data_IF_112223883613
#
_entry.id   IF_112223883613
#
_cell.length_a   1.000
_cell.length_b   1.000
_cell.length_c   1.000
_cell.angle_alpha   90.00
_cell.angle_beta   90.00
_cell.angle_gamma   90.00
#
_symmetry.space_group_name_H-M   'P 1'
#
loop_
_entity.id
_entity.type
_entity.pdbx_description
1 polymer ?
#
# COMPACT_ATOMS: atom_id res chain seq x y z
N UNK A 1 7.88 -4.86 -0.65
CA UNK A 1 7.26 -6.13 -0.01
C UNK A 1 7.63 -6.94 0.99
N UNK A 2 6.15 -6.53 2.30
CA UNK A 2 6.66 -6.81 3.75
C UNK A 2 6.77 -8.18 4.14
N UNK A 3 7.66 -8.77 4.86
CA UNK A 3 7.23 -10.10 5.80
C UNK A 3 7.65 -10.19 7.38
N UNK A 4 7.00 -10.67 7.79
CA UNK A 4 6.86 -11.20 9.26
C UNK A 4 7.66 -12.58 9.48
N UNK A 5 8.77 -12.32 9.21
CA UNK A 5 9.59 -14.09 9.89
C UNK A 5 10.57 -14.19 10.94
N UNK A 6 10.46 -14.93 12.13
CA UNK A 6 10.92 -14.92 12.88
C UNK A 6 12.54 -15.71 13.22
N UNK A 7 13.05 -15.08 13.58
CA UNK A 7 14.66 -15.29 13.36
C UNK A 7 14.89 -15.71 11.60
N UNK A 8 15.02 -14.29 11.66
CA UNK A 8 15.45 -13.52 10.18
C UNK A 8 16.85 -14.63 9.34
N UNK A 9 17.04 -15.18 8.60
CA UNK A 9 17.96 -15.63 7.54
C UNK A 9 17.68 -14.88 6.11
N UNK A 10 18.42 -13.46 6.00
CA UNK A 10 18.16 -13.18 4.40
C UNK A 10 17.86 -13.59 3.09
N UNK A 11 18.82 -14.93 2.95
CA UNK A 11 18.81 -15.81 2.13
C UNK A 11 17.83 -16.59 1.86
N UNK A 12 17.45 -17.09 3.05
CA UNK A 12 16.46 -18.07 3.05
C UNK A 12 14.78 -17.31 3.11
N UNK A 13 14.38 -16.00 3.36
CA UNK A 13 13.50 -15.44 3.45
C UNK A 13 13.38 -15.20 1.77
N UNK A 14 14.63 -14.59 1.04
CA UNK A 14 14.40 -13.98 -0.07
C UNK A 14 13.92 -15.20 -1.24
N UNK A 15 14.52 -16.67 -1.13
CA UNK A 15 14.21 -17.41 -1.29
C UNK A 15 12.69 -18.00 -1.52
N UNK A 16 12.19 -17.85 0.13
CA UNK A 16 10.87 -17.75 0.03
C UNK A 16 9.45 -17.16 -0.62
N UNK A 17 10.20 -15.80 -0.52
CA UNK A 17 9.55 -14.01 -1.61
C UNK A 17 9.12 -14.99 -3.09
N UNK A 18 10.28 -15.43 -3.29
CA UNK A 18 10.04 -16.52 -5.13
C UNK A 18 9.34 -17.66 -4.98
N UNK A 19 8.15 -18.15 -4.13
CA UNK A 19 7.22 -18.99 -3.90
C UNK A 19 6.24 -18.52 -3.49
N UNK A 20 6.39 -16.98 -2.97
CA UNK A 20 4.81 -16.01 -2.75
C UNK A 20 4.16 -15.61 -3.56
N UNK A 21 2.68 -14.99 -3.09
CA UNK A 21 2.45 -13.63 -3.90
C UNK A 21 3.04 -12.84 -4.89
N UNK A 22 4.44 -12.73 -4.10
CA UNK A 22 5.38 -11.57 -4.66
C UNK A 22 6.06 -12.32 -5.67
N UNK A 23 5.99 -13.43 -6.33
CA UNK A 23 6.60 -14.14 -7.15
C UNK A 23 6.86 -13.40 -8.49
N UNK A 24 5.78 -13.30 -8.89
CA UNK A 24 5.54 -12.65 -10.40
C UNK A 24 6.45 -11.60 -10.79
N UNK A 25 6.21 -10.51 -9.31
CA UNK A 25 7.00 -9.15 -9.57
C UNK A 25 8.69 -9.22 -9.08
N UNK A 26 8.78 -10.41 -8.47
CA UNK A 26 10.34 -10.61 -8.71
C UNK A 26 11.13 -11.58 -9.60
N UNK A 27 10.32 -11.69 -10.49
CA UNK A 27 11.05 -12.57 -11.72
C UNK A 27 10.56 -11.54 -12.83
N UNK A 28 9.97 -10.33 -12.43
CA UNK A 28 9.75 -9.09 -13.92
C UNK A 28 10.98 -8.69 -14.30
N UNK A 29 10.96 -8.53 -15.22
CA UNK A 29 12.02 -7.61 -16.00
C UNK A 29 12.12 -6.41 -16.04
N UNK A 30 10.66 -6.12 -16.17
CA UNK A 30 10.62 -4.53 -15.44
C UNK A 30 11.92 -3.98 -14.58
N UNK A 31 12.02 -4.65 -13.53
CA UNK A 31 12.92 -4.26 -12.45
C UNK A 31 14.27 -4.90 -12.46
N UNK A 32 15.23 -3.79 -12.46
CA UNK A 32 16.58 -3.58 -12.57
C UNK A 32 17.62 -3.27 -11.39
N UNK A 33 16.73 -3.35 -10.34
CA UNK A 33 17.73 -3.62 -8.88
C UNK A 33 16.56 -3.81 -7.80
N UNK A 34 17.03 -4.58 -6.80
CA UNK A 34 16.74 -5.38 -5.61
C UNK A 34 17.80 -4.98 -4.53
N UNK A 35 17.01 -4.06 -3.48
CA UNK A 35 17.20 -3.84 -2.02
C UNK A 35 16.22 -4.34 -1.35
N UNK A 36 17.36 -4.73 -0.03
CA UNK A 36 17.03 -5.30 1.41
C UNK A 36 16.83 -4.93 2.19
N UNK A 37 16.11 -4.98 2.87
CA UNK A 37 16.14 -4.33 4.79
C UNK A 37 15.79 -4.90 5.52
N UNK A 38 16.26 -4.93 6.75
CA UNK A 38 15.63 -5.93 7.83
C UNK A 38 15.97 -5.30 9.50
N UNK A 39 14.83 -5.27 10.05
CA UNK A 39 14.60 -5.19 11.21
C UNK A 39 13.67 -5.81 12.49
N UNK A 40 14.66 -6.40 13.16
CA UNK A 40 13.97 -7.69 14.09
C UNK A 40 13.31 -8.60 13.49
N UNK A 41 12.41 -8.96 13.38
CA UNK A 41 11.95 -10.15 12.79
C UNK A 41 10.49 -9.52 11.17
N UNK A 42 11.00 -8.58 11.16
CA UNK A 42 10.51 -7.72 9.57
C UNK A 42 11.60 -7.85 8.56
N UNK A 43 11.16 -8.29 7.06
CA UNK A 43 11.99 -8.22 6.12
C UNK A 43 11.78 -7.14 5.14
N UNK A 44 11.63 -6.34 4.53
CA UNK A 44 10.83 -5.97 3.63
C UNK A 44 12.15 -5.24 2.20
N UNK A 45 11.83 -6.02 1.03
CA UNK A 45 12.15 -6.02 -0.22
C UNK A 45 11.94 -4.84 -1.17
N UNK A 46 12.72 -4.06 -1.52
CA UNK A 46 12.24 -3.27 -2.34
C UNK A 46 12.95 -3.33 -4.27
N UNK A 47 11.98 -3.42 -5.05
CA UNK A 47 12.49 -3.42 -6.23
C UNK A 47 12.36 -1.77 -6.98
N UNK A 48 13.35 -1.62 -7.69
CA UNK A 48 13.67 -0.92 -8.51
C UNK A 48 13.62 -0.58 -9.56
N UNK A 49 13.04 -0.37 -10.87
CA UNK A 49 13.24 0.34 -12.26
C UNK A 49 14.61 1.20 -12.80
N UNK A 50 14.65 1.04 -13.68
CA UNK A 50 16.07 2.38 -14.71
C UNK A 50 15.06 3.37 -14.68
N UNK A 51 13.72 3.51 -15.10
CA UNK A 51 13.44 4.11 -15.60
C UNK A 51 12.46 4.95 -13.94
N UNK A 52 12.50 6.55 -14.61
CA UNK A 52 12.03 7.29 -13.06
C UNK A 52 10.48 7.27 -12.78
N UNK A 53 10.08 6.91 -14.36
CA UNK A 53 8.27 6.51 -14.17
C UNK A 53 8.39 4.90 -13.65
N UNK A 54 7.87 4.94 -12.26
CA UNK A 54 7.83 3.80 -12.07
C UNK A 54 6.25 3.01 -12.43
N UNK A 55 6.37 1.81 -12.14
CA UNK A 55 5.26 0.75 -12.66
C UNK A 55 3.74 0.72 -12.11
N UNK A 56 3.12 1.97 -11.89
CA UNK A 56 1.97 2.43 -11.27
C UNK A 56 1.19 1.97 -12.46
N UNK A 57 0.53 1.29 -11.79
CA UNK A 57 -0.87 1.14 -12.85
C UNK A 57 -1.89 1.66 -11.90
N UNK A 58 -2.89 2.58 -12.76
CA UNK A 58 -3.89 3.26 -12.99
C UNK A 58 -5.01 2.09 -13.01
N UNK A 59 -5.74 1.73 -11.97
CA UNK A 59 -7.14 0.90 -11.98
C UNK A 59 -7.54 0.81 -12.51
N UNK A 60 -7.92 -0.33 -13.95
CA UNK A 60 -9.05 0.22 -15.31
C UNK A 60 -10.09 -0.84 -14.70
N UNK A 61 -10.05 -1.23 -13.94
CA UNK A 61 -11.93 -1.90 -13.26
C UNK A 61 -12.64 -0.67 -13.79
N UNK A 62 -13.92 -1.29 -14.26
CA UNK A 62 -15.28 -0.90 -14.98
C UNK A 62 -15.96 -0.03 -13.34
N UNK A 63 -15.17 -0.82 -12.37
CA UNK A 63 -15.52 -0.08 -10.90
C UNK A 63 -14.11 1.34 -10.03
N UNK A 64 -13.20 1.23 -11.06
CA UNK A 64 -12.21 2.31 -10.73
C UNK A 64 -13.48 3.86 -10.61
N UNK A 65 -13.78 3.56 -9.43
CA UNK A 65 -13.56 5.15 -8.61
C UNK A 65 -12.61 5.68 -8.23
N UNK A 66 -11.82 6.80 -9.25
CA UNK A 66 -11.18 7.15 -8.58
C UNK A 66 -10.56 7.36 -7.19
N UNK A 67 -9.72 6.89 -6.44
CA UNK A 67 -9.86 6.37 -5.26
C UNK A 67 -9.60 8.12 -4.72
N UNK A 68 -9.64 8.90 -4.83
CA UNK A 68 -10.10 10.57 -4.78
C UNK A 68 -11.59 10.73 -4.59
N UNK A 69 -12.19 10.25 -4.61
CA UNK A 69 -13.79 10.26 -4.95
C UNK A 69 -14.57 10.04 -3.48
N UNK A 70 -13.74 9.11 -2.77
CA UNK A 70 -13.92 8.69 -1.26
C UNK A 70 -14.28 9.41 -0.03
N UNK A 71 -13.73 10.65 -0.54
CA UNK A 71 -14.23 11.97 0.15
C UNK A 71 -15.62 12.36 -0.25
N UNK A 72 -16.53 13.08 0.33
CA UNK A 72 -16.87 12.86 1.77
C UNK A 72 -18.37 13.11 1.42
N UNK A 73 -19.14 12.19 1.66
CA UNK A 73 -20.43 12.31 2.09
C UNK A 73 -20.89 11.68 3.74
N UNK A 74 -20.29 11.19 4.03
CA UNK A 74 -20.37 10.39 5.63
C UNK A 74 -20.44 11.61 6.34
N UNK A 75 -18.69 12.61 6.34
CA UNK A 75 -18.55 13.63 7.52
C UNK A 75 -18.95 14.75 6.82
N UNK A 76 -20.41 15.38 6.17
CA UNK A 76 -20.64 16.75 5.75
C UNK A 76 -21.82 16.54 6.81
N UNK A 77 -22.70 15.37 6.61
CA UNK A 77 -24.29 15.05 7.42
C UNK A 77 -23.95 15.55 8.92
N UNK A 78 -22.51 14.53 9.29
CA UNK A 78 -22.37 14.76 10.96
C UNK A 78 -21.81 16.53 11.50
N UNK A 79 -21.20 16.74 10.76
CA UNK A 79 -20.67 18.25 11.46
C UNK A 79 -21.94 18.79 10.52
N UNK A 80 -23.09 19.07 9.84
CA UNK A 80 -24.15 19.96 9.52
C UNK A 80 -25.16 19.59 10.71
N UNK A 81 -25.19 18.31 11.66
CA UNK A 81 -25.49 18.01 12.31
C UNK A 81 -25.81 18.49 14.07
N UNK A 82 -24.17 18.64 13.78
CA UNK A 82 -23.42 18.71 15.13
C UNK A 82 -23.97 20.37 15.41
N UNK A 83 -23.48 21.50 13.94
CA UNK A 83 -23.50 22.84 14.44
C UNK A 83 -24.88 23.04 14.54
N UNK A 84 -26.11 22.12 14.10
CA UNK A 84 -27.22 22.53 14.33
C UNK A 84 -27.76 22.45 15.78
N UNK A 85 -26.97 21.46 16.50
CA UNK A 85 -27.68 20.82 17.43
C UNK A 85 -26.82 22.18 18.70
N UNK A 86 -25.45 22.41 18.29
CA UNK A 86 -24.51 23.35 19.03
C UNK A 86 -25.81 25.07 18.66
N UNK A 87 -26.13 25.52 17.82
CA UNK A 87 -27.02 26.73 17.49
C UNK A 87 -28.13 26.47 18.69
N UNK A 88 -29.11 25.22 18.47
CA UNK A 88 -30.56 25.10 19.34
C UNK A 88 -29.82 25.17 20.29
N UNK A 89 -28.87 25.06 20.86
CA UNK A 89 -28.35 24.85 22.43
C UNK A 89 -28.16 26.35 22.95
N UNK A 90 -27.72 27.08 22.20
CA UNK A 90 -26.85 28.47 22.21
C UNK A 90 -28.27 29.28 22.67
N UNK A 91 -29.87 29.16 22.20
CA UNK A 91 -30.97 29.69 22.14
C UNK A 91 -31.76 28.99 23.63
#
# INVERSE_FOLDING_TARGET
>A
MPACVPNLIPDLVLSNYTKSQYSNNLNDSKYTGVGIGSEGNWIVVILTTSTPEGSYVTDTSNNAKNAASLLSKIGLGYNLLFCLIGALLMF
#
